data_IF_657755543241
#
_entry.id   IF_657755543241
#
_cell.length_a   1.000
_cell.length_b   1.000
_cell.length_c   1.000
_cell.angle_alpha   90.00
_cell.angle_beta   90.00
_cell.angle_gamma   90.00
#
_symmetry.space_group_name_H-M   'P 1'
#
loop_
_entity.id
_entity.type
_entity.pdbx_description
1 polymer ?
#
# COMPACT_ATOMS: atom_id res chain seq x y z
N UNK A 1 54.81 -23.31 -54.51
CA UNK A 1 53.39 -22.59 -53.64
C UNK A 1 53.11 -23.05 -52.53
N UNK A 2 53.62 -22.25 -51.27
CA UNK A 2 53.99 -23.35 -49.87
C UNK A 2 52.84 -23.95 -49.21
N UNK A 3 53.84 -25.22 -48.24
CA UNK A 3 53.16 -25.59 -47.76
C UNK A 3 53.54 -25.31 -46.19
N UNK A 4 52.32 -25.18 -44.89
CA UNK A 4 52.82 -24.84 -43.49
C UNK A 4 53.82 -25.23 -43.04
N UNK A 5 54.17 -24.69 -41.87
CA UNK A 5 55.19 -24.67 -40.75
C UNK A 5 54.73 -24.10 -39.30
N UNK A 6 53.63 -25.01 -38.48
CA UNK A 6 53.72 -25.49 -37.20
C UNK A 6 54.62 -24.98 -36.33
N UNK A 7 54.84 -23.96 -35.57
CA UNK A 7 55.79 -23.33 -34.45
C UNK A 7 55.67 -23.85 -33.08
N UNK A 8 56.22 -25.00 -32.41
CA UNK A 8 55.98 -25.25 -31.20
C UNK A 8 55.88 -23.73 -29.91
N UNK A 9 55.27 -24.20 -28.95
CA UNK A 9 55.08 -23.88 -27.69
C UNK A 9 56.26 -23.52 -26.95
N UNK A 10 56.65 -22.28 -26.50
CA UNK A 10 57.55 -21.51 -25.49
C UNK A 10 56.98 -22.13 -23.91
N UNK A 11 57.77 -22.49 -22.96
CA UNK A 11 57.36 -22.85 -21.45
C UNK A 11 57.11 -21.62 -20.71
N UNK A 12 56.08 -20.95 -19.81
CA UNK A 12 55.78 -20.23 -18.74
C UNK A 12 55.71 -20.57 -17.51
N UNK A 13 57.08 -19.93 -17.13
CA UNK A 13 57.08 -20.23 -15.60
C UNK A 13 56.10 -19.57 -14.36
N UNK A 14 55.54 -20.19 -13.71
CA UNK A 14 54.67 -19.34 -12.74
C UNK A 14 55.58 -18.24 -11.80
N UNK A 15 55.03 -16.77 -12.03
CA UNK A 15 55.57 -15.82 -10.88
C UNK A 15 54.80 -15.77 -9.24
N UNK A 16 56.27 -16.21 -8.29
CA UNK A 16 55.41 -16.19 -7.26
C UNK A 16 55.57 -14.78 -6.79
N UNK A 17 54.80 -14.24 -6.61
CA UNK A 17 54.39 -12.75 -5.81
C UNK A 17 54.50 -13.51 -4.37
N UNK A 18 55.62 -12.97 -3.69
CA UNK A 18 55.23 -12.72 -1.71
C UNK A 18 54.36 -11.10 -1.72
N UNK A 19 53.99 -11.82 -0.86
CA UNK A 19 53.38 -9.94 -0.73
C UNK A 19 53.75 -10.04 1.40
N UNK A 20 54.01 -8.93 1.66
CA UNK A 20 54.37 -8.46 2.64
C UNK A 20 53.04 -8.80 4.04
N UNK A 21 53.72 -9.64 5.18
CA UNK A 21 52.87 -9.75 6.18
C UNK A 21 51.94 -8.29 6.94
N UNK A 22 52.69 -7.10 6.60
CA UNK A 22 51.76 -6.05 7.10
C UNK A 22 50.26 -5.59 6.62
N UNK A 23 49.95 -5.41 5.18
CA UNK A 23 49.15 -5.60 4.58
C UNK A 23 47.78 -6.09 5.41
N UNK A 24 48.05 -7.10 5.91
CA UNK A 24 46.58 -8.36 6.24
C UNK A 24 46.33 -7.68 7.85
N UNK A 25 47.41 -7.23 8.06
CA UNK A 25 47.12 -6.74 10.13
C UNK A 25 46.54 -5.66 10.13
N UNK A 26 46.53 -4.52 9.14
CA UNK A 26 45.64 -3.33 8.85
C UNK A 26 44.03 -3.65 9.48
N UNK A 27 43.28 -4.35 8.27
CA UNK A 27 42.02 -4.63 8.13
C UNK A 27 41.71 -5.19 9.37
N UNK A 28 42.34 -6.05 9.70
CA UNK A 28 42.46 -7.20 11.42
C UNK A 28 41.86 -5.95 12.31
N UNK A 29 43.00 -5.48 12.56
CA UNK A 29 42.81 -4.31 13.82
C UNK A 29 41.62 -3.65 13.69
N UNK A 30 41.47 -2.89 12.09
CA UNK A 30 39.91 -2.65 12.20
C UNK A 30 38.93 -2.73 11.91
N UNK A 31 38.94 -4.44 11.91
CA UNK A 31 37.87 -5.44 12.20
C UNK A 31 37.64 -5.62 13.86
N UNK A 32 38.85 -5.36 14.64
CA UNK A 32 38.85 -5.41 16.07
C UNK A 32 37.99 -4.18 16.55
N UNK A 33 38.40 -3.22 16.31
CA UNK A 33 38.19 -1.76 16.60
C UNK A 33 36.46 -1.47 16.28
N UNK A 34 36.17 -2.17 15.17
CA UNK A 34 34.41 -2.09 14.68
C UNK A 34 33.72 -3.28 15.71
N UNK A 35 34.21 -4.43 16.39
CA UNK A 35 33.88 -5.25 16.61
C UNK A 35 33.66 -4.93 18.39
N UNK A 36 34.48 -4.19 18.88
CA UNK A 36 34.25 -3.59 20.06
C UNK A 36 33.48 -2.14 20.23
N UNK A 37 33.69 -1.30 18.87
CA UNK A 37 32.02 -0.19 18.77
C UNK A 37 31.13 -0.54 18.87
N UNK A 38 30.38 -1.74 17.85
CA UNK A 38 29.20 -2.24 17.76
C UNK A 38 28.87 -2.60 18.95
N UNK A 39 29.54 -3.34 20.25
CA UNK A 39 29.22 -3.88 21.48
C UNK A 39 28.67 -2.88 22.46
N UNK A 40 29.46 -1.53 22.19
CA UNK A 40 29.09 -0.51 23.06
C UNK A 40 27.82 0.30 22.39
N UNK A 41 27.21 0.23 21.19
CA UNK A 41 26.36 1.23 20.70
C UNK A 41 25.14 0.13 20.79
N UNK A 42 24.57 -1.25 21.07
CA UNK A 42 23.59 -1.73 20.91
C UNK A 42 22.98 -2.15 22.57
N UNK A 43 23.87 -1.25 23.43
CA UNK A 43 23.47 -1.17 24.67
C UNK A 43 22.61 -0.27 25.73
N UNK A 44 21.14 -0.26 24.47
CA UNK A 44 20.33 0.83 24.77
C UNK A 44 18.93 0.35 24.86
N UNK A 45 18.67 -0.65 25.79
CA UNK A 45 17.23 -0.75 26.95
C UNK A 45 17.86 -2.41 26.98
N UNK A 46 18.02 -2.89 28.64
CA UNK A 46 17.11 -3.87 28.73
C UNK A 46 15.73 -4.22 28.77
N UNK A 47 15.59 -5.28 27.94
CA UNK A 47 14.32 -5.34 27.57
C UNK A 47 13.16 -5.74 28.82
N UNK A 48 13.83 -5.88 30.09
CA UNK A 48 13.12 -6.16 31.51
C UNK A 48 12.83 -4.41 31.31
N UNK A 49 13.75 -3.79 31.24
CA UNK A 49 12.91 -1.95 31.68
C UNK A 49 12.57 -1.40 30.80
N UNK A 50 12.84 -1.91 29.55
CA UNK A 50 11.27 -1.43 28.68
C UNK A 50 10.30 -1.77 28.93
N UNK A 51 9.67 -2.85 29.54
CA UNK A 51 8.51 -3.79 30.12
C UNK A 51 8.17 -3.52 31.19
N UNK A 52 9.01 -2.72 32.51
CA UNK A 52 8.33 -2.41 33.91
C UNK A 52 8.35 -0.46 33.33
N UNK A 53 9.20 -0.03 32.63
CA UNK A 53 8.38 1.60 31.88
C UNK A 53 6.81 1.20 31.36
N UNK A 54 6.81 -0.03 30.25
CA UNK A 54 5.30 0.07 30.11
C UNK A 54 4.55 -0.30 31.08
N UNK A 55 4.58 -1.00 32.01
CA UNK A 55 3.57 -1.37 32.87
C UNK A 55 3.41 -0.24 33.75
N UNK A 56 4.36 0.62 34.08
CA UNK A 56 4.42 1.96 35.00
C UNK A 56 3.47 2.91 33.95
N UNK A 57 3.40 2.70 32.47
CA UNK A 57 2.65 3.67 31.81
C UNK A 57 0.94 3.74 31.86
N UNK A 58 0.70 2.44 32.17
CA UNK A 58 -0.89 1.70 32.50
C UNK A 58 -1.50 2.34 33.65
N UNK A 59 -2.50 3.26 33.55
CA UNK A 59 -3.09 3.96 34.98
C UNK A 59 -3.99 2.77 35.55
N UNK A 60 -4.18 1.97 35.39
CA UNK A 60 -4.64 0.73 36.07
C UNK A 60 -4.17 -0.32 35.20
N UNK A 61 -2.64 -0.75 36.47
CA UNK A 61 -1.85 -1.77 35.74
C UNK A 61 -3.04 -2.98 36.52
N UNK A 62 -4.07 -4.03 35.74
CA UNK A 62 -4.42 -5.42 35.77
C UNK A 62 -3.98 -6.08 36.84
N UNK A 63 -4.32 -7.09 37.73
CA UNK A 63 -3.53 -7.96 38.41
C UNK A 63 -3.35 -8.92 37.19
N UNK A 64 -3.74 -9.06 36.15
CA UNK A 64 -2.88 -9.76 35.04
C UNK A 64 -1.15 -9.39 34.74
N UNK A 65 -0.99 -8.33 35.19
CA UNK A 65 0.60 -7.91 35.21
C UNK A 65 1.56 -7.76 36.47
N UNK A 66 0.63 -8.52 37.82
CA UNK A 66 0.93 -8.02 38.89
C UNK A 66 2.12 -9.38 39.24
N UNK A 67 2.95 -9.79 38.48
CA UNK A 67 4.15 -11.02 38.91
C UNK A 67 5.17 -10.00 38.14
N UNK A 68 4.91 -9.13 37.17
CA UNK A 68 6.49 -8.25 36.58
C UNK A 68 6.87 -7.61 37.25
N UNK A 69 8.32 -8.39 37.18
CA UNK A 69 9.24 -7.13 38.06
C UNK A 69 9.56 -8.37 39.51
N UNK A 70 8.69 -9.36 39.94
CA UNK A 70 9.26 -10.18 40.46
C UNK A 70 10.70 -11.17 40.75
N UNK A 71 11.12 -11.55 39.20
CA UNK A 71 12.20 -11.94 38.98
C UNK A 71 13.13 -10.68 38.41
N UNK A 72 14.40 -11.22 38.36
CA UNK A 72 15.32 -9.82 37.59
C UNK A 72 15.29 -9.86 35.96
N UNK A 73 14.76 -11.06 35.71
CA UNK A 73 14.88 -11.59 33.98
C UNK A 73 13.39 -11.78 33.64
N UNK A 74 12.87 -11.21 32.90
CA UNK A 74 11.22 -12.09 32.19
C UNK A 74 11.31 -13.59 32.19
N UNK A 75 12.69 -14.21 31.15
CA UNK A 75 12.77 -15.20 30.75
C UNK A 75 14.03 -16.46 31.97
N UNK A 76 13.87 -17.06 31.77
CA UNK A 76 14.78 -18.56 32.28
C UNK A 76 15.07 -19.52 31.23
N UNK A 77 15.50 -18.97 29.90
CA UNK A 77 15.10 -19.56 28.65
C UNK A 77 14.05 -19.93 28.17
N UNK A 78 13.27 -20.83 27.62
CA UNK A 78 12.29 -21.05 27.38
C UNK A 78 10.83 -20.66 28.22
N UNK A 79 11.30 -20.67 29.34
CA UNK A 79 10.11 -20.29 30.57
C UNK A 79 9.98 -19.20 30.69
N UNK A 80 9.00 -18.16 30.65
CA UNK A 80 8.12 -17.33 30.88
C UNK A 80 8.33 -17.11 33.06
N UNK A 81 9.04 -16.27 33.49
CA UNK A 81 8.71 -15.90 34.70
C UNK A 81 7.75 -14.65 35.28
N UNK A 82 7.61 -14.01 33.84
CA UNK A 82 6.37 -13.10 34.38
C UNK A 82 5.30 -13.13 33.29
N UNK A 83 3.99 -13.10 33.61
CA UNK A 83 3.01 -13.72 33.16
C UNK A 83 2.91 -12.99 31.47
N UNK A 84 1.90 -13.76 30.52
CA UNK A 84 2.10 -13.60 29.47
C UNK A 84 3.35 -13.23 28.63
N UNK A 85 4.34 -13.05 29.07
CA UNK A 85 5.29 -13.48 28.46
C UNK A 85 5.78 -14.37 27.97
N UNK A 86 6.35 -14.48 26.34
CA UNK A 86 6.80 -15.89 25.60
C UNK A 86 8.18 -15.82 25.74
N UNK A 87 8.86 -16.92 25.87
CA UNK A 87 9.90 -16.62 25.78
C UNK A 87 10.49 -17.93 24.77
N UNK A 88 11.34 -17.78 23.77
CA UNK A 88 11.85 -18.36 22.55
C UNK A 88 13.06 -18.69 22.57
N UNK A 89 14.12 -19.80 22.94
CA UNK A 89 15.53 -19.77 22.27
C UNK A 89 15.24 -19.37 20.97
N UNK A 90 16.45 -18.52 20.90
CA UNK A 90 16.91 -17.78 19.31
C UNK A 90 18.02 -18.79 18.38
N UNK A 91 18.04 -20.04 19.01
CA UNK A 91 19.01 -21.08 18.57
C UNK A 91 18.63 -22.31 18.10
N UNK A 92 17.59 -22.68 17.83
CA UNK A 92 16.59 -23.67 17.15
C UNK A 92 15.74 -23.80 16.10
N UNK A 93 16.39 -22.93 14.97
CA UNK A 93 15.65 -22.78 13.63
C UNK A 93 16.21 -23.62 12.61
N UNK A 94 17.08 -24.80 12.80
CA UNK A 94 17.23 -25.62 11.73
C UNK A 94 16.50 -27.21 12.28
N UNK A 95 15.84 -27.33 11.86
CA UNK A 95 15.08 -28.80 11.32
C UNK A 95 13.82 -28.87 11.76
N UNK A 96 13.18 -29.33 10.70
CA UNK A 96 11.62 -29.56 10.59
C UNK A 96 10.98 -30.85 11.25
N UNK A 97 9.87 -30.97 11.51
CA UNK A 97 8.49 -31.50 11.36
C UNK A 97 7.02 -31.79 12.14
N UNK A 98 6.17 -30.88 11.93
CA UNK A 98 4.21 -31.26 12.44
C UNK A 98 4.71 -32.50 13.75
N UNK A 99 3.84 -31.77 14.33
CA UNK A 99 2.56 -32.54 15.05
C UNK A 99 1.35 -31.84 14.90
N UNK A 100 -0.21 -31.83 14.33
CA UNK A 100 -1.29 -31.32 14.14
C UNK A 100 -1.61 -31.90 16.19
N UNK A 101 -1.85 -31.30 17.07
CA UNK A 101 -3.35 -31.57 17.54
C UNK A 101 -4.61 -30.33 18.21
N UNK A 102 -5.48 -30.14 17.90
CA UNK A 102 -6.53 -29.86 18.23
C UNK A 102 -7.03 -29.72 19.37
N UNK A 103 -6.94 -28.48 20.11
CA UNK A 103 -8.30 -28.14 21.23
C UNK A 103 -8.59 -26.46 21.41
N UNK A 104 -9.93 -26.13 22.14
CA UNK A 104 -11.24 -25.22 21.00
C UNK A 104 -10.87 -24.16 21.88
N UNK A 105 -11.35 -23.17 20.99
CA UNK A 105 -11.55 -21.59 21.57
C UNK A 105 -12.77 -21.47 22.28
N UNK A 106 -12.18 -20.79 23.25
CA UNK A 106 -13.58 -20.27 24.35
C UNK A 106 -14.40 -19.48 23.67
N UNK A 107 -15.96 -19.62 23.60
CA UNK A 107 -16.91 -18.77 23.13
C UNK A 107 -17.33 -17.50 24.12
N UNK A 108 -17.01 -16.68 24.14
CA UNK A 108 -17.41 -15.37 24.68
C UNK A 108 -18.74 -14.85 23.76
N UNK A 109 -19.53 -14.90 24.96
CA UNK A 109 -21.54 -15.40 24.95
C UNK A 109 -22.26 -13.40 24.61
N UNK A 110 -23.54 -14.01 23.97
CA UNK A 110 -24.15 -13.13 24.35
C UNK A 110 -24.80 -11.41 23.66
N UNK A 111 -25.70 -12.15 22.43
CA UNK A 111 -26.69 -11.32 21.95
C UNK A 111 -27.29 -11.00 22.43
N UNK A 112 -27.67 -9.52 22.45
CA UNK A 112 -28.77 -8.52 23.05
C UNK A 112 -29.57 -8.35 22.04
N UNK A 113 -30.90 -8.91 21.55
CA UNK A 113 -31.88 -8.85 20.78
C UNK A 113 -32.58 -7.69 21.30
N UNK A 114 -33.27 -6.95 20.01
CA UNK A 114 -34.05 -5.99 20.48
C UNK A 114 -35.81 -6.41 20.06
N UNK A 115 -36.80 -6.01 21.30
CA UNK A 115 -37.91 -6.26 20.38
C UNK A 115 -38.63 -5.94 19.64
N UNK A 116 -39.20 -6.82 18.77
CA UNK A 116 -39.80 -6.52 17.58
C UNK A 116 -41.62 -6.34 17.95
N UNK A 117 -42.12 -4.82 17.27
CA UNK A 117 -43.31 -4.65 17.22
C UNK A 117 -44.00 -4.38 16.10
N UNK A 118 -45.25 -4.95 15.22
CA UNK A 118 -45.06 -4.60 13.58
C UNK A 118 -46.28 -3.41 13.68
N UNK A 119 -46.20 -2.83 12.62
CA UNK A 119 -47.39 -2.82 11.56
C UNK A 119 -47.13 -1.84 10.55
N UNK A 120 -47.45 -1.58 9.26
CA UNK A 120 -47.71 -1.14 8.16
C UNK A 120 -49.26 -0.97 7.57
N UNK A 121 -50.12 0.26 6.97
CA UNK A 121 -49.63 1.51 6.08
C UNK A 121 -50.81 2.33 6.19
N UNK A 122 -50.57 3.44 6.03
CA UNK A 122 -51.36 4.11 4.86
C UNK A 122 -50.95 5.83 4.85
N UNK A 123 -51.36 6.00 3.43
CA UNK A 123 -51.05 7.20 2.95
C UNK A 123 -52.12 8.73 2.92
N UNK A 124 -51.56 9.99 2.90
CA UNK A 124 -52.31 10.53 2.69
C UNK A 124 -52.02 12.17 3.06
N UNK A 125 -51.51 12.96 2.10
CA UNK A 125 -52.21 14.45 1.74
C UNK A 125 -51.90 15.41 3.07
N UNK A 126 -50.89 16.44 2.85
CA UNK A 126 -51.45 18.04 2.90
C UNK A 126 -52.45 18.45 3.78
N UNK A 127 -51.67 19.36 4.32
CA UNK A 127 -51.81 20.59 4.14
C UNK A 127 -51.63 22.25 5.24
N UNK A 128 -51.23 23.41 4.35
CA UNK A 128 -50.43 24.23 5.00
C UNK A 128 -50.74 25.29 6.16
N UNK A 129 -50.33 26.39 6.44
CA UNK A 129 -50.75 27.47 7.61
C UNK A 129 -50.75 27.67 8.60
N UNK A 130 -49.54 29.07 9.23
CA UNK A 130 -49.60 29.99 9.01
C UNK A 130 -48.47 30.73 9.55
N UNK A 131 -48.39 32.29 9.36
CA UNK A 131 -47.87 33.31 10.81
C UNK A 131 -46.54 33.38 10.82
N UNK A 132 -45.71 34.44 9.58
CA UNK A 132 -44.99 36.25 9.63
C UNK A 132 -45.22 36.12 10.70
N UNK A 133 -44.10 37.35 10.91
CA UNK A 133 -43.92 38.32 10.86
C UNK A 133 -42.30 38.73 9.98
N UNK A 134 -42.79 39.69 8.99
CA UNK A 134 -40.97 40.81 8.51
C UNK A 134 -40.24 41.63 9.58
N UNK A 135 -39.03 42.07 9.35
CA UNK A 135 -38.43 43.51 8.26
C UNK A 135 -37.40 42.89 8.11
N UNK A 136 -37.20 43.66 6.39
CA UNK A 136 -35.74 44.20 5.81
C UNK A 136 -35.50 45.39 6.45
N UNK A 137 -34.20 45.58 6.43
CA UNK A 137 -34.27 47.10 6.08
C UNK A 137 -33.25 47.36 4.74
N UNK A 138 -33.38 48.08 3.50
CA UNK A 138 -32.46 48.08 2.54
C UNK A 138 -32.06 49.62 3.07
N UNK A 139 -30.80 49.89 2.13
CA UNK A 139 -30.47 50.97 2.21
C UNK A 139 -29.34 51.46 1.03
N UNK A 140 -29.65 51.80 -0.28
CA UNK A 140 -29.25 51.81 -0.96
C UNK A 140 -27.96 52.71 -1.38
N UNK A 141 -26.90 52.81 -2.15
CA UNK A 141 -26.15 53.88 -2.32
C UNK A 141 -24.59 53.35 -2.45
N UNK A 142 -23.89 53.61 -4.26
CA UNK A 142 -22.94 53.29 -4.78
C UNK A 142 -21.73 54.00 -4.34
N UNK A 143 -20.27 53.95 -4.29
CA UNK A 143 -19.67 54.31 -4.79
C UNK A 143 -18.36 53.62 -5.27
N UNK A 144 -17.73 53.95 -6.69
CA UNK A 144 -16.14 53.43 -7.05
C UNK A 144 -15.08 53.64 -6.33
N UNK A 145 -14.38 52.49 -5.76
CA UNK A 145 -13.43 52.07 -5.03
C UNK A 145 -12.33 51.29 -5.77
N UNK A 146 -11.56 51.07 -6.18
CA UNK A 146 -10.15 50.10 -7.00
C UNK A 146 -9.07 50.23 -6.03
N UNK A 147 -9.49 48.90 -5.06
CA UNK A 147 -7.68 48.71 -4.31
C UNK A 147 -7.47 47.24 -4.57
N UNK A 148 -6.65 46.45 -5.41
CA UNK A 148 -5.82 45.46 -4.93
C UNK A 148 -5.72 45.17 -3.49
N UNK A 149 -5.88 44.41 -3.23
CA UNK A 149 -5.89 43.50 -1.74
C UNK A 149 -5.13 42.44 -2.35
N UNK A 150 -3.76 42.18 -2.47
CA UNK A 150 -3.55 40.95 -2.10
C UNK A 150 -3.80 40.33 -0.72
N UNK A 151 -5.10 39.17 -1.08
CA UNK A 151 -4.75 38.35 0.10
C UNK A 151 -3.87 37.44 0.95
N UNK A 152 -2.86 38.20 1.39
CA UNK A 152 -2.44 37.33 1.86
C UNK A 152 -3.18 35.91 2.96
N UNK A 153 -3.42 35.27 2.48
CA UNK A 153 -3.83 34.00 3.44
C UNK A 153 -3.04 33.68 4.75
N UNK A 154 -2.86 34.70 5.50
CA UNK A 154 -2.42 34.02 6.94
C UNK A 154 -3.51 33.25 7.08
N UNK A 155 -2.77 31.93 6.73
CA UNK A 155 -3.37 30.29 7.11
C UNK A 155 -2.88 29.90 8.58
N UNK A 156 -4.20 30.17 9.45
CA UNK A 156 -3.12 29.88 10.64
C UNK A 156 -3.27 27.86 10.68
N UNK A 157 -2.21 27.96 11.83
CA UNK A 157 -1.56 26.68 11.91
C UNK A 157 -2.85 25.26 11.72
N UNK A 158 -2.50 24.10 10.90
CA UNK A 158 -2.93 23.28 10.83
C UNK A 158 -4.57 23.19 10.45
N UNK A 159 -5.27 24.10 9.69
CA UNK A 159 -6.52 24.01 8.99
C UNK A 159 -6.49 22.93 7.78
N UNK A 160 -7.29 21.50 7.51
CA UNK A 160 -7.50 21.07 6.49
C UNK A 160 -7.75 21.90 5.05
N UNK A 161 -7.40 21.57 4.09
CA UNK A 161 -7.42 21.94 2.47
C UNK A 161 -8.10 21.43 1.70
N UNK A 162 -9.65 21.97 1.44
CA UNK A 162 -10.27 21.11 1.07
C UNK A 162 -9.90 21.22 -0.63
N UNK A 163 -10.21 20.04 -1.51
CA UNK A 163 -9.88 20.56 -2.76
C UNK A 163 -11.19 20.05 -3.75
N UNK A 164 -11.91 20.24 -3.01
CA UNK A 164 -13.51 19.63 -3.81
C UNK A 164 -14.68 20.92 -3.73
N UNK A 165 -14.88 21.50 -4.53
CA UNK A 165 -15.63 22.65 -4.63
C UNK A 165 -16.60 23.03 -3.86
N UNK A 166 -17.52 21.36 -3.90
CA UNK A 166 -18.80 20.87 -2.95
C UNK A 166 -19.27 20.41 -1.54
N UNK A 167 -17.78 20.71 -1.43
CA UNK A 167 -17.63 19.51 0.12
C UNK A 167 -17.20 20.15 1.35
N UNK A 168 -16.85 21.13 1.29
CA UNK A 168 -16.63 22.06 2.91
C UNK A 168 -17.47 21.50 3.83
N UNK A 169 -18.04 20.23 4.47
CA UNK A 169 -18.68 19.73 5.30
C UNK A 169 -18.35 19.68 6.44
N UNK A 170 -16.83 19.39 6.87
CA UNK A 170 -16.50 19.27 8.23
C UNK A 170 -15.40 20.29 8.53
N UNK A 171 -14.54 20.17 9.68
CA UNK A 171 -13.07 20.90 9.96
C UNK A 171 -12.48 19.70 10.95
N UNK A 172 -11.16 20.37 10.61
CA UNK A 172 -10.16 18.94 11.55
C UNK A 172 -10.76 18.66 12.96
N UNK A 173 -11.46 19.92 13.40
CA UNK A 173 -12.13 19.47 14.73
C UNK A 173 -13.13 18.02 14.87
N UNK A 174 -14.06 18.21 13.75
CA UNK A 174 -14.84 17.25 13.31
C UNK A 174 -14.01 15.50 13.46
N UNK A 175 -13.08 15.86 12.43
CA UNK A 175 -12.53 14.43 12.44
C UNK A 175 -11.37 13.95 13.69
N UNK A 176 -11.24 14.81 14.48
CA UNK A 176 -10.75 14.27 15.63
C UNK A 176 -11.60 13.95 16.69
N UNK A 177 -12.99 14.61 16.46
CA UNK A 177 -14.56 13.91 17.48
C UNK A 177 -14.74 13.09 16.86
N UNK A 178 -14.42 12.66 15.49
CA UNK A 178 -15.29 11.56 14.94
C UNK A 178 -14.74 10.28 15.22
N UNK A 179 -15.49 8.93 15.44
CA UNK A 179 -15.25 7.91 15.72
C UNK A 179 -13.97 7.02 15.12
N UNK A 180 -13.20 6.51 15.44
CA UNK A 180 -12.02 5.83 14.26
C UNK A 180 -11.83 4.57 14.73
N UNK A 181 -11.65 3.85 13.74
CA UNK A 181 -11.16 2.73 12.98
C UNK A 181 -10.10 2.61 12.52
N UNK A 182 -8.93 1.70 13.29
CA UNK A 182 -7.70 1.86 12.13
C UNK A 182 -8.11 0.81 11.27
N UNK A 183 -7.93 0.50 9.65
CA UNK A 183 -8.24 -0.14 8.73
C UNK A 183 -7.05 -0.54 8.38
N UNK A 184 -5.80 -0.10 8.81
CA UNK A 184 -4.64 -0.70 8.69
C UNK A 184 -3.13 -0.23 8.98
N UNK A 185 -2.01 -0.38 8.88
CA UNK A 185 -0.76 -0.01 8.63
C UNK A 185 0.16 -0.88 7.67
N UNK A 186 0.51 0.67 6.58
CA UNK A 186 1.31 -0.42 5.73
C UNK A 186 2.66 0.31 5.79
N UNK A 187 3.28 0.61 4.41
CA UNK A 187 4.29 0.90 4.40
C UNK A 187 4.30 2.53 4.07
N UNK A 188 3.60 2.87 3.90
CA UNK A 188 3.23 4.78 3.70
C UNK A 188 2.85 5.30 5.42
N UNK A 189 2.48 4.17 6.57
CA UNK A 189 1.80 4.84 7.68
C UNK A 189 0.45 3.95 8.02
N UNK A 190 -0.22 4.76 8.43
CA UNK A 190 -2.02 4.38 8.96
C UNK A 190 -3.06 4.53 8.24
N UNK A 191 -4.06 3.87 8.30
CA UNK A 191 -5.53 3.96 7.65
C UNK A 191 -6.04 4.48 8.97
N UNK A 192 -6.91 5.45 8.78
CA UNK A 192 -8.32 5.59 9.78
C UNK A 192 -9.50 5.44 8.65
N UNK A 193 -10.50 5.04 9.32
CA UNK A 193 -11.78 4.97 8.82
C UNK A 193 -12.53 5.57 10.05
N UNK A 194 -12.95 7.22 10.12
CA UNK A 194 -13.25 8.14 10.46
C UNK A 194 -15.05 8.66 10.05
N UNK A 195 -15.75 7.83 11.18
CA UNK A 195 -17.53 7.98 11.09
C UNK A 195 -17.38 9.50 11.80
N UNK A 196 -17.84 10.72 10.86
CA UNK A 196 -18.53 11.97 11.68
C UNK A 196 -19.85 12.10 12.08
N UNK A 197 -20.17 12.51 13.01
CA UNK A 197 -21.47 13.29 13.41
C UNK A 197 -22.71 12.75 12.84
N UNK A 198 -22.50 13.23 11.29
CA UNK A 198 -23.44 13.13 10.50
C UNK A 198 -23.51 11.68 9.91
N UNK A 199 -23.23 10.57 10.22
CA UNK A 199 -22.74 9.69 9.73
C UNK A 199 -21.76 9.45 8.02
N UNK A 200 -21.16 10.47 7.54
CA UNK A 200 -20.86 10.58 6.67
C UNK A 200 -19.36 9.28 7.24
N UNK A 201 -18.58 8.80 6.57
CA UNK A 201 -17.24 7.41 6.63
C UNK A 201 -16.40 8.16 5.47
N UNK A 202 -15.65 8.55 6.36
CA UNK A 202 -14.12 8.77 5.20
C UNK A 202 -12.94 8.02 5.82
N UNK A 203 -11.61 8.21 5.00
CA UNK A 203 -10.46 7.73 5.29
C UNK A 203 -9.47 8.54 5.56
N UNK A 204 -8.96 8.58 6.95
CA UNK A 204 -7.46 9.60 7.07
C UNK A 204 -6.29 8.66 7.17
N UNK A 205 -5.61 9.14 5.50
CA UNK A 205 -4.21 8.35 5.57
C UNK A 205 -3.35 9.09 5.98
N UNK A 206 -2.70 8.95 7.22
CA UNK A 206 -1.00 9.60 7.68
C UNK A 206 -0.07 8.99 7.25
N UNK A 207 0.51 10.13 6.58
CA UNK A 207 2.23 9.61 5.94
C UNK A 207 3.21 10.34 6.83
N UNK A 208 4.23 9.67 7.21
CA UNK A 208 5.83 9.43 7.89
C UNK A 208 6.69 9.57 6.75
N UNK A 209 6.32 9.09 5.45
CA UNK A 209 7.43 9.34 4.77
C UNK A 209 7.00 10.74 3.80
N UNK A 210 6.26 11.33 4.40
CA UNK A 210 6.49 12.73 3.17
C UNK A 210 7.12 14.00 4.29
N UNK A 211 7.23 13.82 5.18
CA UNK A 211 7.89 14.91 6.46
C UNK A 211 9.02 15.70 5.70
N UNK A 212 9.91 15.63 4.75
CA UNK A 212 10.61 16.05 4.17
C UNK A 212 10.94 16.77 3.28
N UNK A 213 9.38 16.78 2.36
CA UNK A 213 8.85 17.59 1.65
C UNK A 213 8.82 19.22 1.63
N UNK A 214 9.11 19.96 0.74
CA UNK A 214 8.76 21.37 1.14
C UNK A 214 7.48 21.68 1.15
N UNK A 215 7.01 22.70 1.98
CA UNK A 215 5.25 23.46 1.99
C UNK A 215 4.87 23.48 0.23
N UNK A 216 5.44 24.62 0.18
CA UNK A 216 5.32 24.77 -0.76
C UNK A 216 5.14 23.36 -2.54
N UNK A 217 6.01 22.53 -2.80
CA UNK A 217 6.14 21.38 -3.50
C UNK A 217 5.11 20.64 -2.86
N UNK A 218 4.57 20.29 -1.85
CA UNK A 218 3.78 19.43 -1.41
C UNK A 218 2.37 20.11 -1.70
N UNK A 219 2.33 21.41 -1.48
CA UNK A 219 0.86 22.34 -1.58
C UNK A 219 0.36 21.81 -3.49
N UNK A 220 1.41 22.15 -4.41
CA UNK A 220 1.92 22.39 -5.68
C UNK A 220 1.63 20.80 -6.41
N UNK A 221 1.82 19.75 -5.32
CA UNK A 221 1.49 18.59 -6.06
C UNK A 221 0.04 18.32 -5.40
N UNK A 222 -0.56 18.57 -4.34
CA UNK A 222 -1.72 18.31 -3.76
C UNK A 222 -3.05 19.19 -5.07
N UNK A 223 -2.45 20.09 -5.35
CA UNK A 223 -3.33 20.86 -6.01
C UNK A 223 -3.56 20.00 -7.18
N UNK A 224 -2.24 19.38 -8.13
CA UNK A 224 -2.31 18.84 -9.63
C UNK A 224 -3.24 17.59 -9.32
N UNK A 225 -2.43 16.79 -7.57
CA UNK A 225 -3.36 15.59 -7.46
C UNK A 225 -5.43 16.33 -7.31
N UNK A 226 -5.65 16.62 -6.61
CA UNK A 226 -7.06 17.51 -6.88
C UNK A 226 -8.05 17.80 -8.16
N UNK A 227 -6.98 17.91 -9.55
CA UNK A 227 -7.44 18.43 -10.93
C UNK A 227 -7.75 17.01 -11.39
N UNK A 228 -7.66 15.82 -10.99
CA UNK A 228 -7.40 14.47 -11.86
C UNK A 228 -8.96 14.11 -11.62
N UNK A 229 -9.87 13.70 -12.63
CA UNK A 229 -11.35 13.59 -12.51
C UNK A 229 -11.33 12.26 -12.96
N UNK A 230 -11.31 11.23 -13.14
CA UNK A 230 -11.68 10.15 -13.63
C UNK A 230 -12.42 8.98 -12.49
N UNK A 231 -13.64 8.17 -13.50
CA UNK A 231 -14.18 7.08 -12.12
C UNK A 231 -13.38 6.19 -11.90
N UNK A 232 -12.20 5.52 -12.69
CA UNK A 232 -11.55 4.61 -12.01
C UNK A 232 -10.35 5.29 -10.78
N UNK A 233 -10.40 6.20 -10.73
CA UNK A 233 -9.52 6.98 -9.42
C UNK A 233 -10.21 7.41 -8.24
N UNK A 234 -9.58 7.13 -6.73
CA UNK A 234 -10.07 7.52 -5.64
C UNK A 234 -9.89 8.85 -5.53
N UNK A 235 -10.76 9.77 -5.51
CA UNK A 235 -10.65 11.26 -5.66
C UNK A 235 -10.21 12.14 -4.07
N UNK A 236 -8.80 12.89 -4.46
CA UNK A 236 -8.90 13.48 -3.03
C UNK A 236 -9.79 14.65 -2.42
N UNK A 237 -10.11 14.71 -1.21
CA UNK A 237 -11.34 15.04 -0.82
C UNK A 237 -10.55 16.63 0.30
N UNK A 238 -9.66 16.04 1.07
CA UNK A 238 -9.12 17.27 1.86
C UNK A 238 -7.64 16.52 2.18
N UNK A 239 -6.51 17.62 2.20
CA UNK A 239 -5.15 17.08 2.62
C UNK A 239 -4.78 18.38 4.17
N UNK A 240 -3.50 17.81 4.79
CA UNK A 240 -3.22 18.20 5.91
C UNK A 240 -1.80 18.50 5.76
N UNK A 241 -1.52 19.65 5.71
CA UNK A 241 0.17 20.42 6.21
C UNK A 241 0.53 20.89 7.37
N UNK A 242 1.56 19.77 8.18
CA UNK A 242 1.90 20.37 9.14
C UNK A 242 3.83 19.66 9.29
N UNK A 243 4.81 20.18 9.70
CA UNK A 243 6.43 20.30 9.76
C UNK A 243 6.38 18.24 9.82
N UNK A 244 5.82 17.58 10.77
CA UNK A 244 5.84 16.56 10.89
C UNK A 244 4.85 15.38 10.47
N UNK A 245 3.63 16.12 9.82
CA UNK A 245 2.68 15.55 9.94
C UNK A 245 1.86 15.81 8.41
N UNK A 246 1.72 14.39 7.61
CA UNK A 246 0.79 14.95 6.36
C UNK A 246 -0.24 14.07 6.46
N UNK A 247 -1.82 14.94 6.04
CA UNK A 247 -2.60 13.54 6.25
C UNK A 247 -3.48 13.65 4.49
N UNK A 248 -3.92 12.60 4.31
CA UNK A 248 -4.81 12.68 2.84
C UNK A 248 -6.36 12.25 3.23
N UNK A 249 -7.17 12.72 3.17
CA UNK A 249 -8.39 12.51 3.17
C UNK A 249 -9.22 12.24 2.47
N UNK A 250 -9.72 11.03 2.12
CA UNK A 250 -11.07 10.34 1.11
C UNK A 250 -11.91 10.22 1.65
N UNK A 251 -13.31 9.77 0.67
CA UNK A 251 -14.52 9.18 0.78
C UNK A 251 -14.05 7.63 1.64
N UNK A 252 -14.86 7.17 2.37
CA UNK A 252 -14.43 5.42 2.51
C UNK A 252 -15.43 4.69 1.50
N UNK A 253 -14.58 3.55 1.19
CA UNK A 253 -15.12 2.50 -0.08
C UNK A 253 -15.67 1.38 0.52
N UNK A 254 -17.00 1.16 0.62
CA UNK A 254 -17.66 -0.19 1.32
C UNK A 254 -17.26 -1.65 0.92
N UNK A 255 -17.29 -1.89 -0.03
CA UNK A 255 -16.50 -3.09 -0.70
C UNK A 255 -15.07 -3.35 -0.09
N UNK A 256 -14.26 -2.75 0.04
CA UNK A 256 -12.89 -2.82 0.58
C UNK A 256 -11.95 -2.30 -0.37
N UNK A 257 -10.98 -3.32 -0.53
CA UNK A 257 -9.90 -3.58 -1.66
C UNK A 257 -10.09 -4.81 -1.82
N UNK A 258 -9.40 -4.94 -3.42
CA UNK A 258 -9.36 -6.05 -4.54
C UNK A 258 -8.61 -6.93 -3.70
N UNK A 259 -7.44 -6.81 -3.09
CA UNK A 259 -7.26 -7.52 -2.16
C UNK A 259 -7.60 -8.32 -1.05
N UNK A 260 -8.50 -7.56 -0.47
CA UNK A 260 -9.27 -8.30 0.34
C UNK A 260 -10.06 -9.50 0.10
N UNK A 261 -10.95 -8.85 -1.52
CA UNK A 261 -12.19 -10.02 -2.06
C UNK A 261 -10.90 -11.56 -2.71
N UNK A 262 -9.93 -10.94 -3.12
CA UNK A 262 -9.01 -11.86 -3.82
C UNK A 262 -8.24 -13.05 -2.54
N UNK A 263 -8.47 -12.40 -1.17
CA UNK A 263 -7.21 -12.98 0.15
C UNK A 263 -8.29 -13.23 1.20
N UNK A 264 -9.34 -12.87 1.11
CA UNK A 264 -10.07 -12.34 2.56
C UNK A 264 -10.32 -14.05 2.88
N UNK A 265 -10.18 -14.02 4.59
CA UNK A 265 -10.61 -15.29 4.96
C UNK A 265 -11.86 -15.57 4.67
N UNK A 266 -13.13 -15.14 4.63
CA UNK A 266 -15.06 -14.85 4.38
C UNK A 266 -14.97 -13.89 2.31
N UNK A 267 -13.72 -14.12 1.71
CA UNK A 267 -14.40 -13.82 0.34
C UNK A 267 -15.10 -14.96 -0.15
N UNK A 268 -16.43 -14.44 -0.86
CA UNK A 268 -16.57 -15.38 -1.39
C UNK A 268 -16.60 -15.55 -2.87
N UNK A 269 -15.06 -14.91 -3.53
CA UNK A 269 -14.21 -14.95 -4.73
C UNK A 269 -15.00 -14.03 -5.31
N UNK A 270 -14.32 -13.61 -6.33
CA UNK A 270 -14.54 -12.27 -7.32
C UNK A 270 -15.28 -13.68 -8.50
N UNK A 271 -16.17 -13.13 -9.35
CA UNK A 271 -16.67 -14.00 -10.38
C UNK A 271 -15.50 -13.77 -11.91
N UNK A 272 -15.41 -14.56 -12.92
CA UNK A 272 -14.84 -13.88 -14.48
C UNK A 272 -15.10 -12.38 -14.61
N UNK A 273 -16.19 -12.13 -14.43
CA UNK A 273 -17.14 -11.13 -15.16
C UNK A 273 -16.44 -9.67 -14.33
N UNK A 274 -16.40 -9.95 -12.76
CA UNK A 274 -15.92 -8.88 -12.15
C UNK A 274 -14.39 -8.87 -11.58
N UNK A 275 -13.63 -9.67 -12.05
CA UNK A 275 -12.21 -9.90 -12.90
C UNK A 275 -12.03 -9.15 -13.92
N UNK A 276 -12.52 -9.32 -14.74
CA UNK A 276 -12.64 -8.66 -16.00
C UNK A 276 -12.74 -6.94 -15.75
N UNK A 277 -13.89 -6.69 -15.22
CA UNK A 277 -14.45 -5.34 -15.34
C UNK A 277 -13.44 -4.67 -14.35
N UNK A 278 -12.98 -5.45 -13.40
CA UNK A 278 -12.52 -4.29 -12.37
C UNK A 278 -10.58 -4.12 -13.44
N UNK A 279 -10.30 -5.57 -13.88
CA UNK A 279 -8.46 -4.90 -14.94
C UNK A 279 -9.20 -4.37 -16.09
N UNK A 280 -10.09 -4.12 -16.60
CA UNK A 280 -10.53 -2.85 -17.51
C UNK A 280 -10.67 -1.39 -17.05
N UNK A 281 -11.02 -1.76 -15.58
CA UNK A 281 -11.22 -0.45 -15.04
C UNK A 281 -10.12 0.32 -14.39
N UNK A 282 -8.85 -0.45 -14.11
CA UNK A 282 -7.68 -0.26 -13.45
C UNK A 282 -7.20 0.35 -15.04
N UNK A 283 -6.60 -0.28 -16.25
CA UNK A 283 -6.00 0.08 -17.15
C UNK A 283 -6.50 1.18 -17.67
N UNK A 284 -7.65 1.76 -17.78
CA UNK A 284 -8.44 2.96 -17.42
C UNK A 284 -7.79 4.07 -17.01
N UNK A 285 -8.21 3.99 -15.45
CA UNK A 285 -7.75 4.85 -14.53
C UNK A 285 -6.07 4.83 -14.72
N UNK A 286 -5.43 3.70 -15.14
CA UNK A 286 -3.69 3.65 -15.23
C UNK A 286 -3.30 4.74 -16.44
N UNK A 287 -4.29 4.41 -17.55
CA UNK A 287 -3.55 5.30 -18.97
C UNK A 287 -4.47 6.96 -18.67
N UNK A 288 -5.17 7.38 -18.28
CA UNK A 288 -5.68 8.40 -17.43
C UNK A 288 -4.36 9.36 -16.77
N UNK A 289 -3.63 8.54 -15.74
CA UNK A 289 -2.72 9.33 -15.41
C UNK A 289 -1.27 9.47 -16.08
N UNK A 290 -1.61 8.46 -16.80
CA UNK A 290 -0.26 8.45 -17.84
C UNK A 290 -0.27 9.62 -18.55
N UNK A 291 -1.92 9.95 -19.28
CA UNK A 291 -1.77 10.98 -20.07
C UNK A 291 -2.53 12.24 -19.33
N UNK A 292 -2.69 12.34 -18.62
CA UNK A 292 -2.62 13.80 -17.16
C UNK A 292 -1.17 14.62 -17.07
N UNK A 293 -0.54 13.16 -16.56
CA UNK A 293 0.80 13.69 -16.07
C UNK A 293 1.69 12.86 -16.54
N UNK A 294 1.99 13.49 -17.70
CA UNK A 294 3.28 12.76 -19.03
C UNK A 294 4.32 13.37 -18.37
N UNK A 295 4.26 13.97 -17.11
CA UNK A 295 6.04 14.45 -16.73
C UNK A 295 6.61 13.78 -15.25
N UNK A 296 5.90 12.78 -15.20
CA UNK A 296 5.81 11.89 -14.31
C UNK A 296 6.85 10.45 -15.11
N UNK A 297 7.54 9.92 -14.12
CA UNK A 297 8.42 9.34 -15.01
C UNK A 297 7.29 7.88 -14.27
N UNK A 298 7.06 7.41 -13.21
CA UNK A 298 5.65 6.64 -13.05
C UNK A 298 4.25 7.22 -12.46
N UNK A 299 3.73 7.64 -13.42
CA UNK A 299 2.56 8.19 -12.75
C UNK A 299 2.20 7.69 -12.06
N UNK A 300 1.16 6.44 -11.60
CA UNK A 300 0.85 5.50 -10.75
C UNK A 300 1.70 5.20 -9.17
N UNK A 301 2.94 4.66 -9.75
CA UNK A 301 4.23 4.05 -8.71
C UNK A 301 4.01 3.04 -7.96
N UNK A 302 2.78 2.99 -7.58
CA UNK A 302 2.72 2.26 -6.64
C UNK A 302 1.22 1.28 -7.08
N UNK A 303 0.75 0.80 -8.03
CA UNK A 303 0.15 -0.09 -8.17
C UNK A 303 -0.11 -1.69 -7.67
N UNK A 304 -0.71 -2.34 -6.89
CA UNK A 304 -0.95 -2.99 -6.51
C UNK A 304 -2.70 -3.38 -6.00
N UNK A 305 -2.75 -4.75 -5.23
CA UNK A 305 -4.26 -5.25 -5.45
C UNK A 305 -4.96 -4.55 -4.00
N UNK A 306 -4.25 -4.00 -3.21
CA UNK A 306 -4.67 -3.53 -2.09
C UNK A 306 -4.59 -1.99 -2.11
N UNK A 307 -4.55 -1.31 -3.20
CA UNK A 307 -4.98 -0.26 -3.83
C UNK A 307 -5.54 0.27 -4.59
N UNK A 308 -6.21 -0.99 -5.36
CA UNK A 308 -7.77 -0.84 -6.45
C UNK A 308 -8.84 -0.85 -4.91
N UNK A 309 -9.94 -0.11 -5.01
CA UNK A 309 -10.40 0.20 -4.31
C UNK A 309 -11.64 -0.42 -5.04
N UNK A 310 -12.72 -1.32 -4.59
CA UNK A 310 -13.80 -1.98 -5.48
C UNK A 310 -15.50 -0.88 -4.94
N UNK A 311 -15.97 -0.03 -5.50
CA UNK A 311 -17.19 0.99 -4.92
C UNK A 311 -18.59 -0.27 -5.34
N UNK A 312 -19.37 0.03 -5.13
CA UNK A 312 -20.81 -0.70 -4.55
C UNK A 312 -20.73 -0.91 -5.98
N UNK A 313 -20.88 -0.51 -6.84
CA UNK A 313 -21.06 -1.12 -8.47
C UNK A 313 -19.78 -1.79 -8.99
N UNK A 314 -19.04 -2.53 -8.22
CA UNK A 314 -17.63 -3.27 -8.36
C UNK A 314 -16.82 -2.94 -9.71
N UNK A 315 -17.01 -1.23 -9.83
CA UNK A 315 -15.97 -0.36 -10.40
C UNK A 315 -14.50 -0.53 -9.55
N UNK A 316 -13.20 -0.65 -9.79
CA UNK A 316 -12.34 -0.24 -9.36
C UNK A 316 -12.16 1.01 -9.19
N UNK A 317 -11.71 1.68 -8.14
CA UNK A 317 -10.84 3.02 -7.95
C UNK A 317 -9.58 2.88 -7.36
N UNK A 318 -8.61 3.47 -8.08
CA UNK A 318 -7.18 3.35 -7.44
C UNK A 318 -7.01 4.63 -6.53
N UNK A 319 -6.11 4.32 -6.12
CA UNK A 319 -6.03 4.58 -4.75
C UNK A 319 -4.01 4.98 -4.77
N UNK A 320 -3.38 5.75 -3.03
CA UNK A 320 -2.21 6.41 -3.38
C UNK A 320 -0.97 6.05 -4.93
N UNK A 321 -1.73 6.89 -5.74
CA UNK A 321 -1.07 7.24 -6.97
C UNK A 321 -0.53 8.60 -6.93
N UNK A 322 0.45 8.31 -8.06
CA UNK A 322 1.65 9.90 -7.59
C UNK A 322 1.89 10.27 -6.61
N UNK A 323 2.05 9.42 -5.69
CA UNK A 323 2.86 9.67 -4.86
C UNK A 323 4.37 9.54 -4.54
N UNK A 324 5.20 9.18 -5.81
CA UNK A 324 6.72 10.01 -5.98
C UNK A 324 7.12 11.20 -5.53
N UNK A 325 6.71 12.09 -6.33
CA UNK A 325 7.37 13.03 -6.27
C UNK A 325 7.62 14.10 -4.58
N UNK A 326 6.68 13.46 -3.68
CA UNK A 326 6.13 13.98 -2.47
C UNK A 326 6.93 12.94 -0.98
N UNK A 327 7.20 11.71 -1.48
CA UNK A 327 7.57 10.88 -0.96
C UNK A 327 9.40 11.30 -0.33
N UNK A 328 9.80 11.08 0.86
CA UNK A 328 11.03 11.29 0.89
C UNK A 328 12.05 10.71 -0.03
N UNK A 329 13.11 11.38 -1.10
CA UNK A 329 13.83 10.38 -2.09
C UNK A 329 15.11 9.62 -1.42
N UNK A 330 15.03 9.56 -0.08
CA UNK A 330 15.77 7.98 0.82
C UNK A 330 14.95 7.08 1.08
N UNK A 331 13.98 7.40 0.95
CA UNK A 331 12.65 5.93 1.47
C UNK A 331 11.85 5.49 -0.10
N UNK A 332 11.66 5.95 -0.76
CA UNK A 332 10.88 5.95 -1.94
C UNK A 332 11.16 4.69 -2.93
N UNK A 333 12.43 3.75 -2.74
CA UNK A 333 12.48 2.69 -3.27
C UNK A 333 12.00 1.84 -2.38
N UNK A 334 11.92 1.96 -1.31
CA UNK A 334 11.45 0.97 0.06
C UNK A 334 9.88 0.65 -0.04
N UNK A 335 9.33 2.02 -0.13
CA UNK A 335 7.71 1.93 -0.19
C UNK A 335 7.28 1.63 -1.10
N UNK A 336 8.06 2.28 -2.28
CA UNK A 336 6.44 2.43 -3.53
C UNK A 336 6.81 0.74 -4.37
N UNK A 337 5.36 0.30 -4.82
CA UNK A 337 5.98 -1.31 -5.81
C UNK A 337 7.06 -1.08 -7.46
N UNK A 338 7.33 -0.08 -7.95
CA UNK A 338 8.07 0.33 -8.85
C UNK A 338 9.07 -0.02 -8.73
N UNK A 339 9.63 -0.01 -7.40
CA UNK A 339 11.38 -0.07 -7.27
C UNK A 339 11.30 -1.37 -6.73
N UNK A 340 10.32 -2.66 -7.20
CA UNK A 340 10.29 -3.52 -6.87
C UNK A 340 10.85 -4.36 -8.36
N UNK A 341 10.45 -3.38 -9.56
CA UNK A 341 10.48 -3.88 -10.86
C UNK A 341 12.00 -4.47 -11.38
N UNK A 342 12.29 -5.41 -12.41
CA UNK A 342 13.43 -5.81 -12.78
C UNK A 342 14.15 -4.72 -13.19
N UNK A 343 13.26 -4.03 -14.32
CA UNK A 343 13.98 -2.64 -14.50
C UNK A 343 15.14 -2.34 -13.47
N UNK A 344 14.41 -1.91 -12.42
CA UNK A 344 15.14 -0.97 -11.32
C UNK A 344 16.53 -2.09 -10.37
N UNK A 345 16.17 -3.54 -10.41
CA UNK A 345 17.27 -4.26 -10.04
C UNK A 345 18.19 -4.32 -10.77
N UNK A 346 17.91 -4.18 -12.32
CA UNK A 346 18.37 -4.49 -13.52
C UNK A 346 19.68 -3.03 -13.70
N UNK A 347 18.58 -1.76 -14.01
CA UNK A 347 19.60 -0.53 -14.00
C UNK A 347 19.71 0.73 -12.95
N UNK A 348 18.77 0.18 -11.93
CA UNK A 348 18.88 1.05 -11.01
C UNK A 348 18.07 2.48 -11.34
N UNK A 349 16.93 2.46 -12.45
CA UNK A 349 16.14 3.54 -13.16
C UNK A 349 14.68 2.97 -12.97
N UNK A 350 13.57 3.38 -13.13
CA UNK A 350 12.17 3.15 -13.43
C UNK A 350 12.03 4.04 -14.60
N UNK A 351 10.70 3.83 -15.55
CA UNK A 351 10.17 4.04 -16.29
C UNK A 351 8.92 4.10 -16.11
N UNK A 352 8.00 4.89 -17.40
CA UNK A 352 6.27 4.67 -17.52
C UNK A 352 5.95 2.98 -17.55
N UNK A 353 6.97 2.31 -18.91
CA UNK A 353 6.73 1.11 -18.53
C UNK A 353 7.07 0.11 -17.37
N UNK A 354 7.43 1.12 -15.98
CA UNK A 354 7.96 0.49 -14.93
C UNK A 354 6.02 -0.04 -14.19
N UNK A 355 4.92 0.98 -14.39
CA UNK A 355 3.78 0.75 -14.28
C UNK A 355 2.81 -0.04 -14.86
N UNK A 356 3.27 -0.23 -16.05
CA UNK A 356 2.95 -1.43 -16.93
C UNK A 356 2.97 -2.65 -16.73
N UNK A 357 4.67 -3.15 -15.52
CA UNK A 357 4.77 -4.05 -15.26
C UNK A 357 3.82 -4.26 -13.82
N UNK A 358 3.86 -3.05 -12.87
CA UNK A 358 2.93 -3.50 -11.92
C UNK A 358 1.50 -3.97 -12.49
N UNK A 359 0.69 -3.51 -13.66
CA UNK A 359 -0.34 -3.52 -14.40
C UNK A 359 -0.38 -5.20 -14.31
N UNK A 360 0.88 -6.04 -15.04
CA UNK A 360 0.96 -7.23 -15.44
C UNK A 360 0.63 -8.32 -14.24
N UNK A 361 1.64 -8.08 -13.13
CA UNK A 361 1.53 -8.82 -11.83
C UNK A 361 0.08 -8.62 -11.31
N UNK A 362 -0.59 -7.29 -11.08
CA UNK A 362 -2.17 -7.20 -11.16
C UNK A 362 -2.97 -8.29 -11.95
N UNK A 363 -3.18 -8.39 -12.77
CA UNK A 363 -3.31 -9.05 -13.60
C UNK A 363 -3.36 -10.62 -13.29
N UNK A 364 -2.17 -11.12 -13.53
CA UNK A 364 -1.83 -11.77 -13.00
C UNK A 364 -2.27 -12.53 -11.49
N UNK A 365 -1.69 -11.82 -10.41
CA UNK A 365 -2.63 -11.85 -9.03
C UNK A 365 -4.08 -12.14 -9.20
N UNK A 366 -4.86 -11.61 -10.22
CA UNK A 366 -6.60 -11.18 -10.34
C UNK A 366 -6.60 -12.31 -10.81
N UNK A 367 -5.88 -13.13 -11.80
CA UNK A 367 -6.12 -13.89 -12.71
C UNK A 367 -6.07 -15.12 -11.69
N UNK A 368 -5.05 -15.31 -11.05
CA UNK A 368 -4.97 -16.65 -10.39
C UNK A 368 -5.02 -16.85 -8.39
N UNK A 369 -5.65 -15.85 -8.24
CA UNK A 369 -6.34 -15.59 -7.00
C UNK A 369 -5.06 -15.85 -5.81
N UNK A 370 -3.65 -15.94 -6.29
CA UNK A 370 -2.34 -15.95 -5.81
C UNK A 370 -1.90 -14.77 -4.88
N UNK A 371 -1.76 -14.65 -3.75
CA UNK A 371 -1.49 -13.87 -2.80
C UNK A 371 0.03 -13.21 -3.27
N UNK A 372 0.33 -11.82 -3.69
CA UNK A 372 2.14 -11.62 -3.99
C UNK A 372 2.44 -11.20 -2.73
N UNK A 373 1.73 -10.77 -1.89
CA UNK A 373 2.66 -10.32 -0.63
C UNK A 373 3.38 -11.13 0.31
N UNK A 374 3.26 -12.05 0.12
CA UNK A 374 4.44 -13.08 0.56
C UNK A 374 6.10 -12.77 0.23
N UNK A 375 6.13 -12.18 -1.46
CA UNK A 375 7.29 -11.79 -2.08
C UNK A 375 7.59 -10.08 -1.87
N UNK A 376 6.14 -9.29 -0.88
CA UNK A 376 6.67 -8.25 -0.55
C UNK A 376 7.45 -8.02 0.50
N UNK A 377 7.22 -9.11 1.53
CA UNK A 377 7.73 -8.80 2.67
C UNK A 377 9.32 -8.78 2.73
N UNK A 378 9.91 -8.86 1.78
CA UNK A 378 11.72 -9.53 1.73
C UNK A 378 12.57 -8.63 1.15
N UNK A 379 13.47 -8.57 1.56
CA UNK A 379 14.71 -7.33 1.36
C UNK A 379 15.33 -7.22 -0.05
N UNK A 380 15.34 -5.91 -1.02
CA UNK A 380 15.59 -5.73 -2.27
C UNK A 380 15.93 -6.81 -3.31
N UNK A 381 16.76 -7.48 -2.86
CA UNK A 381 18.07 -8.22 -3.60
C UNK A 381 16.99 -9.18 -3.81
N UNK A 382 16.65 -10.79 -2.98
CA UNK A 382 15.65 -11.70 -3.26
C UNK A 382 14.37 -11.70 -4.34
N UNK A 383 13.60 -10.56 -3.74
CA UNK A 383 12.29 -9.66 -4.71
C UNK A 383 12.10 -10.07 -6.23
N UNK A 384 12.95 -9.92 -6.62
CA UNK A 384 12.96 -9.66 -8.23
C UNK A 384 13.14 -11.13 -9.19
N UNK A 385 13.99 -12.05 -8.29
CA UNK A 385 14.28 -13.25 -8.55
C UNK A 385 13.14 -14.08 -8.29
N UNK A 386 12.61 -14.05 -7.25
CA UNK A 386 10.87 -14.94 -6.99
C UNK A 386 9.92 -14.46 -7.83
N UNK A 387 9.76 -13.52 -7.87
CA UNK A 387 8.75 -12.82 -8.55
C UNK A 387 9.02 -13.27 -10.28
N UNK A 388 10.02 -12.83 -10.59
CA UNK A 388 10.52 -13.43 -11.68
C UNK A 388 10.73 -15.41 -12.34
N UNK A 389 10.90 -16.28 -11.54
CA UNK A 389 10.28 -17.12 -10.82
C UNK A 389 8.97 -17.70 -11.10
N UNK A 390 8.27 -17.16 -10.12
CA UNK A 390 6.87 -17.47 -10.27
C UNK A 390 5.95 -16.37 -11.80
N UNK A 391 6.30 -16.26 -12.33
CA UNK A 391 5.63 -14.99 -13.77
C UNK A 391 6.29 -16.12 -14.42
N UNK A 392 7.50 -17.07 -14.54
CA UNK A 392 8.07 -18.33 -15.48
C UNK A 392 7.15 -19.70 -15.10
N UNK A 393 6.63 -19.63 -13.93
CA UNK A 393 6.48 -20.83 -13.37
C UNK A 393 4.85 -20.80 -14.33
N UNK A 394 4.21 -19.63 -14.36
CA UNK A 394 2.80 -19.41 -14.53
C UNK A 394 2.79 -19.67 -16.31
N UNK A 395 3.97 -19.00 -17.08
CA UNK A 395 4.54 -19.45 -18.55
C UNK A 395 4.39 -20.64 -18.94
N UNK A 396 4.79 -21.59 -17.94
CA UNK A 396 5.07 -23.07 -18.50
C UNK A 396 4.09 -23.97 -17.82
N UNK A 397 2.92 -23.39 -17.40
CA UNK A 397 1.90 -24.19 -17.29
C UNK A 397 0.52 -23.87 -17.72
N UNK A 398 -0.23 -24.58 -18.09
CA UNK A 398 -1.52 -24.33 -18.74
C UNK A 398 -2.51 -23.46 -18.24
N UNK A 399 -3.32 -22.51 -18.37
CA UNK A 399 -4.12 -21.64 -17.72
C UNK A 399 -4.99 -22.54 -17.03
N UNK A 400 -6.09 -23.45 -16.93
CA UNK A 400 -6.85 -23.97 -16.28
C UNK A 400 -6.15 -24.59 -15.71
N UNK A 401 -4.76 -24.60 -14.90
CA UNK A 401 -4.47 -25.08 -14.10
C UNK A 401 -3.94 -23.82 -12.71
N UNK A 402 -3.61 -22.76 -13.94
CA UNK A 402 -3.08 -22.02 -12.77
C UNK A 402 -4.03 -20.42 -12.38
N UNK A 403 -5.27 -21.17 -13.32
CA UNK A 403 -5.98 -20.03 -12.67
C UNK A 403 -7.11 -20.17 -11.47
N UNK A 404 -7.62 -19.33 -10.79
CA UNK A 404 -8.57 -19.45 -9.52
C UNK A 404 -10.10 -20.43 -9.96
N UNK A 405 -9.60 -21.61 -9.33
CA UNK A 405 -10.91 -22.97 -9.49
C UNK A 405 -12.36 -22.22 -9.12
N UNK A 406 -12.04 -21.18 -8.41
CA UNK A 406 -13.42 -20.44 -7.81
C UNK A 406 -14.35 -19.84 -8.79
N UNK A 407 -13.50 -19.43 -9.80
CA UNK A 407 -14.06 -19.12 -11.56
C UNK A 407 -15.11 -20.13 -12.62
N UNK A 408 -16.27 -19.68 -11.90
CA UNK A 408 -17.23 -20.91 -13.12
C UNK A 408 -17.14 -20.39 -14.24
N UNK A 409 -16.62 -20.66 -15.10
CA UNK A 409 -16.48 -19.86 -15.68
C UNK A 409 -16.70 -20.82 -17.49
N UNK A 410 -17.58 -20.32 -18.60
CA UNK A 410 -17.54 -20.58 -19.53
C UNK A 410 -16.68 -21.36 -20.36
N UNK A 411 -16.99 -22.05 -21.99
CA UNK A 411 -15.62 -22.56 -22.96
C UNK A 411 -15.20 -21.22 -23.61
N UNK A 412 -16.21 -20.52 -23.63
CA UNK A 412 -15.29 -18.76 -24.22
C UNK A 412 -14.66 -17.92 -23.33
N UNK A 413 -15.28 -18.37 -21.78
CA UNK A 413 -14.51 -17.33 -20.98
C UNK A 413 -13.45 -17.94 -20.22
N UNK A 414 -13.07 -19.26 -20.44
CA UNK A 414 -11.84 -19.87 -20.74
C UNK A 414 -10.69 -18.92 -22.11
N UNK A 415 -11.14 -19.06 -22.88
CA UNK A 415 -10.56 -18.40 -23.86
C UNK A 415 -10.14 -16.83 -23.82
N UNK A 416 -10.64 -16.44 -23.30
CA UNK A 416 -10.93 -14.62 -22.90
C UNK A 416 -9.96 -14.75 -21.40
N UNK A 417 -10.02 -15.89 -20.68
CA UNK A 417 -8.97 -15.62 -19.20
C UNK A 417 -8.02 -16.00 -20.02
N UNK A 418 -7.42 -16.91 -20.95
CA UNK A 418 -6.28 -17.32 -21.33
C UNK A 418 -5.55 -15.76 -22.11
N UNK A 419 -6.35 -15.47 -22.98
CA UNK A 419 -6.04 -13.97 -23.36
C UNK A 419 -5.57 -12.90 -22.64
N UNK A 420 -6.15 -12.84 -21.38
CA UNK A 420 -6.12 -11.68 -20.20
C UNK A 420 -4.76 -12.59 -19.46
N UNK A 421 -4.51 -13.55 -19.37
CA UNK A 421 -3.51 -14.05 -18.62
C UNK A 421 -1.86 -13.84 -19.70
N UNK A 422 -2.26 -14.10 -20.97
CA UNK A 422 -1.06 -13.59 -21.99
C UNK A 422 -0.59 -12.40 -21.97
N UNK A 423 -2.09 -11.44 -22.09
CA UNK A 423 -1.80 -10.03 -22.12
C UNK A 423 -1.10 -9.45 -20.69
N UNK A 424 -1.19 -10.10 -19.22
CA UNK A 424 -0.61 -9.85 -18.34
C UNK A 424 1.24 -10.52 -18.28
N UNK A 425 1.29 -11.65 -18.61
CA UNK A 425 2.17 -12.38 -19.44
C UNK A 425 3.65 -10.61 -19.61
N UNK A 426 3.12 -10.65 -20.91
CA UNK A 426 3.79 -9.36 -22.16
C UNK A 426 4.16 -8.01 -21.25
N UNK A 427 2.59 -8.00 -20.27
CA UNK A 427 3.07 -6.88 -19.37
C UNK A 427 4.50 -7.08 -18.33
N UNK A 428 4.74 -8.01 -18.14
CA UNK A 428 5.51 -8.60 -17.05
C UNK A 428 6.85 -9.23 -17.87
N UNK A 429 7.47 -9.12 -19.10
CA UNK A 429 8.61 -8.91 -20.13
C UNK A 429 9.67 -8.08 -19.13
N UNK A 430 10.93 -9.03 -18.59
CA UNK A 430 11.76 -8.00 -18.09
C UNK A 430 12.53 -6.95 -19.05
N UNK A 431 12.74 -7.20 -20.61
CA UNK A 431 13.02 -7.04 -22.02
C UNK A 431 12.04 -5.62 -21.72
N UNK A 432 12.59 -3.74 -21.81
CA UNK A 432 11.70 -3.29 -21.96
C UNK A 432 10.87 -3.03 -23.63
N UNK A 433 11.89 -3.67 -24.64
CA UNK A 433 11.35 -3.50 -25.51
C UNK A 433 10.79 -4.55 -26.07
N UNK A 434 10.44 -5.78 -25.36
CA UNK A 434 9.51 -6.62 -25.95
C UNK A 434 7.69 -6.24 -24.79
N UNK A 435 8.08 -5.49 -23.62
CA UNK A 435 7.36 -5.28 -22.66
C UNK A 435 6.25 -4.40 -23.50
N UNK A 436 4.96 -4.99 -23.36
CA UNK A 436 3.65 -3.96 -23.76
C UNK A 436 4.03 -2.99 -23.32
N UNK A 437 3.51 -1.43 -24.24
CA UNK A 437 3.21 -0.31 -24.12
C UNK A 437 1.80 -0.09 -23.63
N UNK A 438 1.54 0.63 -22.46
CA UNK A 438 0.49 0.90 -21.51
C UNK A 438 -0.95 1.19 -22.44
N UNK A 439 -0.80 1.92 -23.84
CA UNK A 439 -1.83 2.26 -24.77
C UNK A 439 -2.32 0.64 -25.31
N UNK A 440 -1.30 0.04 -25.75
CA UNK A 440 -1.74 -1.36 -26.60
C UNK A 440 -2.16 -2.14 -25.78
N UNK A 441 -1.28 -2.25 -24.14
CA UNK A 441 -2.42 -3.26 -23.24
C UNK A 441 -3.52 -2.57 -23.08
N UNK A 442 -3.99 -1.28 -23.21
CA UNK A 442 -5.27 -1.27 -22.64
C UNK A 442 -6.07 -1.05 -23.91
N UNK A 443 -5.54 -1.67 -25.22
CA UNK A 443 -6.36 -1.80 -26.52
C UNK A 443 -6.59 -3.44 -26.69
N UNK A 444 -5.87 -4.18 -26.19
CA UNK A 444 -5.99 -5.54 -26.12
C UNK A 444 -7.01 -5.82 -24.64
N UNK A 445 -6.98 -5.10 -23.82
CA UNK A 445 -7.54 -5.70 -22.80
C UNK A 445 -8.96 -5.45 -22.92
N UNK A 446 -9.09 -4.09 -23.88
CA UNK A 446 -10.67 -3.55 -23.87
C UNK A 446 -11.54 -4.43 -24.54
N UNK A 447 -10.57 -4.91 -25.73
CA UNK A 447 -10.88 -5.95 -26.62
C UNK A 447 -11.33 -7.19 -26.51
N UNK A 448 -10.87 -7.51 -24.91
CA UNK A 448 -11.27 -9.06 -24.11
C UNK A 448 -13.07 -8.90 -23.46
N UNK A 449 -13.80 -9.87 -23.97
CA UNK A 449 -15.24 -9.90 -23.82
C UNK A 449 -15.41 -10.39 -22.76
N UNK A 450 -16.81 -10.41 -22.07
CA UNK A 450 -17.54 -10.91 -21.45
C UNK A 450 -18.19 -11.72 -22.37
N UNK A 451 -18.32 -13.05 -21.84
CA UNK A 451 -19.44 -13.91 -22.59
C UNK A 451 -20.52 -13.98 -22.15
#
# INVERSE_FOLDING_TARGET
MPTGAQAAPYPVRPCIIKIPSTIITIPLLLLLFSSHFVAEVVAQANPSQALLKFKTSIANADPALANWGSSPNPCSGDRANWAGILCFNVLLFLVYRRSRKSSPTPQLGRELTPPASALTPSASKKSSISNAVAVAIHTTGGNSGRKGGEQQQQQGAGKLSFVRDNQQKFELQDLMRASAEVLGSGDFGASYKAVLVDGEALVVKRFKQMNNVAKEDFHEHMRRLARLKNPNLLPLVAYLYRKEEKLLVFDYVNNGSLSAHLHGKHSSGLSWASRLKIIKGVVKGLNYLHTELPALTIPHGHLKSSNVLIDSDFNPQLMDYTLAPVVNPNQVHEILVAYRSPDYAKTGRVCKKTDVWCLGILILETLTGKFVAKYLSQGSGQYSAELAGWVNAIVGESSAQVCDKEMEVSAEGRIQMERLLQIGIACCQEDLDKRLDLKEALKQIQEVQES
#
